data_IF_718824360561
#
_entry.id   IF_718824360561
#
_cell.length_a   1.000
_cell.length_b   1.000
_cell.length_c   1.000
_cell.angle_alpha   90.00
_cell.angle_beta   90.00
_cell.angle_gamma   90.00
#
_symmetry.space_group_name_H-M   'P 1'
#
loop_
_entity.id
_entity.type
_entity.pdbx_description
1 polymer ?
#
# COMPACT_ATOMS: atom_id res chain seq x y z
N UNK A 1 -19.94 -88.87 27.90
CA UNK A 1 -19.46 -90.36 27.11
C UNK A 1 -19.91 -90.64 26.40
N UNK A 2 -19.29 -90.71 24.82
CA UNK A 2 -19.44 -91.82 24.41
C UNK A 2 -18.72 -91.27 22.75
N UNK A 3 -18.14 -92.71 22.02
CA UNK A 3 -16.77 -92.44 21.25
C UNK A 3 -17.44 -92.46 19.56
N UNK A 4 -16.51 -91.62 18.87
CA UNK A 4 -16.07 -91.88 17.22
C UNK A 4 -17.13 -92.57 16.83
N UNK A 5 -17.20 -92.30 15.38
CA UNK A 5 -15.69 -92.87 14.06
C UNK A 5 -16.30 -91.64 13.10
N UNK A 6 -15.50 -91.58 12.12
CA UNK A 6 -16.08 -91.72 10.74
C UNK A 6 -15.85 -90.44 9.53
N UNK A 7 -14.49 -90.83 8.91
CA UNK A 7 -14.54 -89.53 7.97
C UNK A 7 -15.64 -89.72 6.20
N UNK A 8 -15.81 -88.90 5.81
CA UNK A 8 -15.43 -89.00 3.83
C UNK A 8 -14.89 -88.05 3.28
N UNK A 9 -13.78 -87.66 2.37
CA UNK A 9 -13.91 -87.36 1.04
C UNK A 9 -13.57 -86.03 0.77
N UNK A 10 -12.25 -85.77 0.22
CA UNK A 10 -11.41 -84.61 -0.33
C UNK A 10 -12.49 -84.39 -1.58
N UNK A 11 -12.17 -83.34 -2.59
CA UNK A 11 -10.97 -82.93 -3.19
C UNK A 11 -10.70 -81.10 -3.19
N UNK A 12 -9.66 -81.09 -4.46
CA UNK A 12 -8.21 -81.15 -5.12
C UNK A 12 -7.45 -79.72 -5.07
N UNK A 13 -6.57 -80.27 -5.04
CA UNK A 13 -5.14 -78.79 -5.02
C UNK A 13 -5.00 -78.32 -6.69
N UNK A 14 -4.61 -76.95 -6.27
CA UNK A 14 -4.57 -76.12 -7.52
C UNK A 14 -2.99 -76.00 -7.92
N UNK A 15 -2.63 -77.36 -8.40
CA UNK A 15 -1.63 -76.85 -9.34
C UNK A 15 -1.47 -77.46 -10.51
N UNK A 16 -2.59 -76.79 -10.72
CA UNK A 16 -2.98 -76.85 -13.04
C UNK A 16 -2.27 -75.14 -13.79
N UNK A 17 -1.79 -74.45 -12.81
CA UNK A 17 -1.99 -72.93 -13.79
C UNK A 17 -0.72 -72.32 -13.95
N UNK A 18 0.19 -72.80 -13.28
CA UNK A 18 2.08 -72.40 -13.66
C UNK A 18 2.68 -73.17 -15.15
N UNK A 19 1.86 -73.71 -15.48
CA UNK A 19 2.50 -74.45 -16.60
C UNK A 19 3.08 -74.40 -17.99
N UNK A 20 1.26 -73.22 -18.68
CA UNK A 20 1.33 -73.06 -20.14
C UNK A 20 1.88 -71.60 -20.38
N UNK A 21 3.02 -71.09 -19.93
CA UNK A 21 3.41 -70.01 -20.35
C UNK A 21 5.11 -70.12 -20.55
N UNK A 22 5.65 -71.53 -20.40
CA UNK A 22 6.87 -71.69 -20.85
C UNK A 22 7.77 -71.64 -21.53
N UNK A 23 6.99 -71.80 -22.72
CA UNK A 23 7.65 -71.56 -24.22
C UNK A 23 7.37 -70.82 -25.16
N UNK A 24 7.76 -68.95 -24.71
CA UNK A 24 7.63 -68.02 -25.82
C UNK A 24 8.69 -67.01 -26.45
N UNK A 25 9.65 -67.39 -24.95
CA UNK A 25 10.73 -66.11 -25.26
C UNK A 25 11.82 -67.15 -25.34
N UNK A 26 13.12 -66.50 -26.45
CA UNK A 26 14.71 -66.71 -26.38
C UNK A 26 15.05 -66.58 -25.56
N UNK A 27 16.28 -67.97 -25.35
CA UNK A 27 17.05 -68.07 -24.16
C UNK A 27 18.18 -67.01 -23.42
N UNK A 28 18.45 -65.69 -24.53
CA UNK A 28 18.52 -64.99 -24.09
C UNK A 28 17.94 -63.46 -23.17
N UNK A 29 16.63 -63.83 -23.97
CA UNK A 29 15.46 -62.72 -23.21
C UNK A 29 15.29 -63.05 -21.66
N UNK A 30 15.35 -64.69 -21.44
CA UNK A 30 14.99 -65.10 -19.61
C UNK A 30 16.06 -64.26 -18.90
N UNK A 31 17.45 -64.40 -20.12
CA UNK A 31 18.28 -64.10 -19.13
C UNK A 31 18.70 -62.89 -18.80
N UNK A 32 17.92 -61.97 -19.57
CA UNK A 32 17.94 -60.71 -19.45
C UNK A 32 16.86 -60.08 -18.88
N UNK A 33 15.45 -60.62 -19.13
CA UNK A 33 14.43 -60.27 -18.42
C UNK A 33 14.49 -60.02 -16.27
N UNK A 34 14.82 -60.56 -15.41
CA UNK A 34 15.63 -60.72 -14.39
C UNK A 34 15.97 -59.14 -14.30
N UNK A 35 16.82 -59.03 -14.99
CA UNK A 35 17.69 -57.66 -14.94
C UNK A 35 17.30 -56.51 -15.04
N UNK A 36 16.42 -56.61 -16.10
CA UNK A 36 15.52 -55.72 -16.33
C UNK A 36 14.98 -55.11 -15.34
N UNK A 37 14.06 -56.02 -15.12
CA UNK A 37 12.90 -56.03 -13.63
C UNK A 37 13.58 -55.91 -12.66
N UNK A 38 14.71 -55.91 -12.33
CA UNK A 38 15.24 -55.25 -11.29
C UNK A 38 16.17 -54.11 -11.42
N UNK A 39 16.50 -53.81 -12.32
CA UNK A 39 16.34 -52.08 -13.14
C UNK A 39 14.91 -51.47 -12.93
N UNK A 40 13.91 -51.61 -13.52
CA UNK A 40 12.49 -50.97 -13.61
C UNK A 40 12.65 -50.77 -11.78
N UNK A 41 12.36 -51.93 -11.07
CA UNK A 41 12.36 -52.13 -9.96
C UNK A 41 13.44 -51.09 -9.23
N UNK A 42 14.24 -50.94 -9.66
CA UNK A 42 15.40 -50.02 -8.40
C UNK A 42 14.91 -48.61 -9.38
N UNK A 43 14.69 -48.37 -10.35
CA UNK A 43 13.79 -46.97 -10.85
C UNK A 43 12.81 -46.83 -10.28
N UNK A 44 11.72 -47.32 -10.10
CA UNK A 44 10.62 -47.26 -9.32
C UNK A 44 10.90 -46.98 -7.85
N UNK A 45 12.45 -47.54 -7.42
CA UNK A 45 12.47 -47.67 -6.19
C UNK A 45 13.40 -46.21 -5.67
N UNK A 46 13.96 -45.76 -6.43
CA UNK A 46 14.45 -44.70 -6.04
C UNK A 46 13.56 -43.57 -7.00
N UNK A 47 12.51 -43.60 -8.08
CA UNK A 47 11.61 -42.69 -8.12
C UNK A 47 10.65 -42.14 -6.51
N UNK A 48 10.31 -43.64 -5.89
CA UNK A 48 9.81 -43.71 -4.34
C UNK A 48 10.83 -43.58 -3.42
N UNK A 49 11.59 -43.20 -3.28
CA UNK A 49 12.73 -42.85 -2.49
C UNK A 49 12.77 -40.85 -2.56
N UNK A 50 12.08 -40.64 -3.42
CA UNK A 50 11.53 -39.18 -3.82
C UNK A 50 9.90 -38.99 -2.94
N UNK A 51 9.30 -40.13 -3.13
CA UNK A 51 8.07 -39.42 -2.36
C UNK A 51 7.60 -39.96 -1.05
N UNK A 52 8.46 -40.82 -0.86
CA UNK A 52 8.28 -40.84 0.67
C UNK A 52 9.49 -39.58 1.70
N UNK A 53 8.48 -38.68 2.14
CA UNK A 53 9.49 -37.79 2.95
C UNK A 53 9.48 -38.68 4.22
N UNK A 54 10.78 -38.95 4.89
CA UNK A 54 11.30 -39.52 6.00
C UNK A 54 10.67 -38.20 7.10
N UNK A 55 9.30 -38.46 7.44
CA UNK A 55 8.63 -37.73 8.35
C UNK A 55 8.76 -38.38 9.72
N UNK A 56 10.14 -38.15 10.55
CA UNK A 56 10.26 -38.08 11.31
C UNK A 56 9.79 -36.70 12.04
N UNK A 57 8.54 -36.65 12.71
CA UNK A 57 8.20 -35.52 12.85
C UNK A 57 8.90 -35.16 14.13
N UNK A 58 10.26 -34.80 14.22
CA UNK A 58 10.64 -34.22 15.87
C UNK A 58 10.15 -32.96 16.10
N UNK A 59 9.85 -32.82 17.48
CA UNK A 59 9.28 -32.03 18.26
C UNK A 59 10.07 -30.74 17.67
N UNK A 60 9.54 -29.98 17.55
CA UNK A 60 9.63 -28.54 17.07
C UNK A 60 10.62 -27.84 17.77
N UNK A 61 11.96 -28.08 17.95
CA UNK A 61 12.75 -27.05 18.75
C UNK A 61 13.07 -26.16 17.47
N UNK A 62 13.23 -24.32 18.13
CA UNK A 62 13.30 -23.73 16.90
C UNK A 62 15.10 -24.02 16.33
N UNK A 63 14.93 -24.25 15.49
CA UNK A 63 15.98 -24.26 14.54
C UNK A 63 17.10 -23.12 14.92
N UNK A 64 17.60 -22.76 16.02
CA UNK A 64 18.59 -21.59 15.88
C UNK A 64 19.64 -21.83 15.34
N UNK A 65 19.43 -21.54 13.58
CA UNK A 65 20.61 -21.38 12.54
C UNK A 65 21.50 -20.37 13.54
N UNK A 66 22.31 -20.64 13.38
CA UNK A 66 23.53 -19.49 13.49
C UNK A 66 23.72 -18.60 12.11
N UNK A 67 22.63 -17.86 12.04
CA UNK A 67 22.22 -16.78 11.11
C UNK A 67 23.68 -15.47 11.59
N UNK A 68 24.46 -14.73 11.24
CA UNK A 68 25.50 -14.20 11.98
C UNK A 68 24.65 -13.19 12.33
N UNK A 69 24.80 -12.56 13.17
CA UNK A 69 23.91 -11.51 13.94
C UNK A 69 23.69 -10.59 12.48
N UNK A 70 22.22 -10.18 12.35
CA UNK A 70 22.04 -8.94 11.34
C UNK A 70 22.70 -7.86 11.40
N UNK A 71 23.86 -7.89 11.03
CA UNK A 71 24.30 -6.34 10.98
C UNK A 71 23.69 -5.50 10.21
N UNK A 72 22.48 -5.07 11.03
CA UNK A 72 22.00 -3.66 10.80
C UNK A 72 23.06 -2.46 10.39
N UNK A 73 22.07 -2.51 8.65
CA UNK A 73 23.30 -1.53 8.16
C UNK A 73 23.54 0.11 8.34
N UNK A 74 24.83 0.71 8.31
CA UNK A 74 25.15 1.82 9.55
C UNK A 74 24.08 2.92 8.90
N UNK A 75 23.81 3.09 7.49
CA UNK A 75 22.47 4.11 6.47
C UNK A 75 21.32 3.31 6.40
N UNK A 76 20.55 4.40 5.96
CA UNK A 76 19.37 4.29 5.41
C UNK A 76 19.36 4.12 3.84
N UNK A 77 18.42 3.08 3.26
CA UNK A 77 18.63 2.18 2.12
C UNK A 77 17.80 3.72 1.52
N UNK A 78 18.81 4.04 -0.19
CA UNK A 78 18.17 5.12 -0.77
C UNK A 78 16.56 4.50 -1.70
N UNK A 79 15.64 4.00 -0.82
CA UNK A 79 14.72 2.97 -1.37
C UNK A 79 13.20 3.99 -1.03
N UNK A 80 11.97 3.95 -2.22
CA UNK A 80 11.14 4.64 -1.39
C UNK A 80 10.04 3.38 -1.91
N UNK A 81 9.56 2.46 -1.35
CA UNK A 81 8.77 1.65 -1.58
C UNK A 81 6.93 2.33 -1.35
N UNK A 82 6.24 1.50 -2.47
CA UNK A 82 4.76 1.63 -2.47
C UNK A 82 4.64 0.50 -2.53
N UNK A 83 2.93 -0.20 -2.38
CA UNK A 83 2.26 -1.22 -2.92
C UNK A 83 0.94 -1.23 -3.38
N UNK A 84 1.46 -1.53 -4.30
CA UNK A 84 -0.33 -1.19 -5.16
C UNK A 84 -1.13 -2.29 -5.88
N UNK A 85 -2.27 -2.03 -6.88
CA UNK A 85 -2.82 -3.37 -6.87
C UNK A 85 -2.22 -3.56 -8.86
N UNK A 86 -1.86 -2.50 -9.31
CA UNK A 86 -1.78 -2.22 -10.51
C UNK A 86 -0.20 -1.85 -10.79
N UNK A 87 0.41 -1.98 -11.76
CA UNK A 87 1.32 -1.45 -12.38
C UNK A 87 1.68 0.22 -12.50
N UNK A 88 2.50 0.88 -11.94
CA UNK A 88 2.83 2.49 -12.74
C UNK A 88 2.01 3.07 -13.93
N UNK A 89 1.75 1.83 -14.46
CA UNK A 89 1.93 2.52 -16.31
C UNK A 89 0.28 2.65 -16.20
N UNK A 90 -0.42 1.95 -14.59
CA UNK A 90 -1.82 2.36 -15.28
C UNK A 90 -2.50 2.64 -13.74
N UNK A 91 -1.52 3.48 -13.29
CA UNK A 91 -2.01 4.43 -12.40
C UNK A 91 -3.12 5.45 -12.35
N UNK A 92 -4.41 5.42 -11.85
CA UNK A 92 -5.46 6.69 -12.00
C UNK A 92 -4.83 7.95 -11.80
N UNK A 93 -4.95 8.59 -12.05
CA UNK A 93 -4.76 10.27 -11.77
C UNK A 93 -4.24 10.72 -10.39
N UNK A 94 -4.83 10.07 -9.20
CA UNK A 94 -4.51 10.09 -7.88
C UNK A 94 -3.54 9.54 -7.62
N UNK A 95 -3.52 8.32 -7.57
CA UNK A 95 -2.01 7.12 -7.19
C UNK A 95 -0.67 7.72 -8.09
N UNK A 96 -1.03 8.26 -9.39
CA UNK A 96 0.15 8.85 -10.00
C UNK A 96 0.55 9.81 -9.50
N UNK A 97 -0.01 10.76 -9.00
CA UNK A 97 0.20 12.47 -8.22
C UNK A 97 0.58 11.85 -7.18
N UNK A 98 0.72 10.98 -6.17
CA UNK A 98 1.15 10.73 -5.07
C UNK A 98 2.28 9.84 -5.16
N UNK A 99 2.48 9.45 -6.20
CA UNK A 99 3.59 8.47 -6.82
C UNK A 99 5.09 9.40 -7.23
N UNK A 100 4.13 10.73 -7.77
CA UNK A 100 5.17 11.54 -8.67
C UNK A 100 5.76 12.34 -7.61
N UNK A 101 4.72 12.87 -6.02
CA UNK A 101 5.46 13.66 -5.18
C UNK A 101 6.66 12.91 -4.75
N UNK A 102 6.54 11.58 -4.15
CA UNK A 102 8.22 11.06 -3.78
C UNK A 102 8.90 11.39 -4.63
N UNK A 103 8.92 11.17 -5.81
CA UNK A 103 9.79 10.71 -7.33
C UNK A 103 10.65 12.72 -7.34
N UNK A 104 9.39 13.08 -7.33
CA UNK A 104 10.09 14.78 -7.63
C UNK A 104 10.99 15.68 -6.54
N UNK A 105 10.17 14.94 -5.14
CA UNK A 105 10.98 15.86 -3.56
C UNK A 105 12.59 14.81 -3.53
N UNK A 106 12.39 13.47 -3.86
CA UNK A 106 13.45 12.75 -3.89
C UNK A 106 14.10 12.12 -4.68
N UNK A 107 14.64 12.85 -6.26
CA UNK A 107 15.34 12.69 -7.04
C UNK A 107 16.55 11.16 -7.29
N UNK A 108 16.93 11.57 -5.78
CA UNK A 108 18.32 10.68 -5.48
C UNK A 108 18.09 8.92 -5.42
N UNK A 109 16.53 9.00 -4.88
CA UNK A 109 16.06 7.75 -4.71
C UNK A 109 15.76 6.83 -5.42
N UNK A 110 15.52 5.60 -5.36
CA UNK A 110 14.62 4.40 -5.84
C UNK A 110 13.63 4.54 -5.80
N UNK A 111 12.72 4.70 -6.44
CA UNK A 111 11.48 4.62 -6.43
C UNK A 111 10.37 3.25 -6.63
N UNK A 112 10.29 2.35 -6.36
CA UNK A 112 10.04 0.69 -6.25
C UNK A 112 8.41 0.63 -6.34
N UNK A 113 7.51 0.11 -7.01
CA UNK A 113 6.38 -0.49 -6.86
C UNK A 113 6.14 -1.78 -6.73
N UNK A 114 5.41 -2.58 -5.38
CA UNK A 114 4.97 -3.51 -5.30
C UNK A 114 3.42 -3.94 -5.76
N UNK A 115 3.35 -4.91 -6.76
CA UNK A 115 1.80 -5.06 -7.67
C UNK A 115 1.24 -6.63 -6.73
N UNK A 116 0.20 -6.57 -7.17
CA UNK A 116 -0.91 -8.56 -7.45
C UNK A 116 -0.05 -9.23 -7.70
N UNK A 117 0.49 -8.78 -9.22
CA UNK A 117 1.36 -9.38 -10.13
C UNK A 117 2.60 -9.90 -9.79
N UNK A 118 2.99 -8.74 -9.18
CA UNK A 118 4.95 -9.33 -8.48
C UNK A 118 5.02 -9.77 -7.02
N UNK A 119 4.37 -9.58 -6.17
CA UNK A 119 4.57 -9.64 -4.88
C UNK A 119 5.12 -11.48 -4.43
N UNK A 120 4.05 -12.06 -4.96
CA UNK A 120 4.87 -13.28 -4.28
C UNK A 120 6.13 -13.74 -5.08
N UNK A 121 6.58 -13.36 -6.06
CA UNK A 121 7.80 -13.40 -6.58
C UNK A 121 8.53 -12.89 -5.93
N UNK A 122 8.37 -11.07 -5.10
CA UNK A 122 9.36 -10.54 -4.54
C UNK A 122 9.68 -11.49 -2.74
N UNK A 123 8.77 -11.91 -2.68
CA UNK A 123 8.28 -12.92 -1.40
C UNK A 123 9.26 -14.38 -1.76
N UNK A 124 9.20 -14.98 -2.55
CA UNK A 124 10.02 -16.14 -3.00
C UNK A 124 11.30 -15.76 -2.91
N UNK A 125 11.97 -14.64 -3.43
CA UNK A 125 12.65 -14.13 -3.96
C UNK A 125 14.00 -13.70 -2.80
N UNK A 126 13.27 -13.44 -1.66
CA UNK A 126 13.68 -12.63 -0.03
C UNK A 126 13.64 -13.82 0.37
N UNK A 127 12.91 -14.72 0.71
CA UNK A 127 12.30 -15.18 1.73
C UNK A 127 12.49 -16.74 1.73
N UNK A 128 12.58 -17.08 -0.29
CA UNK A 128 13.21 -18.77 0.07
C UNK A 128 14.20 -18.99 0.35
N UNK A 129 14.55 -19.65 -0.36
CA UNK A 129 15.78 -21.22 0.32
C UNK A 129 16.85 -20.52 -0.27
N UNK A 130 17.12 -19.44 -1.19
CA UNK A 130 18.25 -19.13 -1.32
C UNK A 130 18.52 -17.68 -0.92
N UNK A 131 17.56 -16.93 0.26
CA UNK A 131 17.05 -15.72 0.49
C UNK A 131 17.18 -15.93 1.85
N UNK A 132 16.74 -15.37 2.72
CA UNK A 132 16.48 -15.27 4.23
C UNK A 132 16.16 -16.77 4.80
N UNK A 133 15.97 -17.97 4.27
CA UNK A 133 16.07 -19.12 4.27
C UNK A 133 14.43 -19.43 5.02
N UNK A 134 13.53 -19.15 4.83
CA UNK A 134 11.97 -18.59 5.64
C UNK A 134 11.23 -18.88 4.66
N UNK A 135 10.92 -20.31 4.03
CA UNK A 135 9.85 -21.02 3.16
C UNK A 135 8.93 -21.00 3.96
N UNK A 136 8.77 -20.83 5.31
CA UNK A 136 7.32 -21.04 6.15
C UNK A 136 6.48 -19.37 6.05
N UNK A 137 7.38 -18.16 5.98
CA UNK A 137 6.76 -17.16 5.20
C UNK A 137 6.47 -17.08 4.21
N UNK A 138 6.86 -17.51 3.30
CA UNK A 138 6.84 -17.99 1.63
C UNK A 138 5.54 -18.95 1.38
N UNK A 139 5.50 -19.96 2.06
CA UNK A 139 3.95 -20.67 2.22
C UNK A 139 2.39 -19.88 3.10
N UNK A 140 3.35 -19.16 4.14
CA UNK A 140 1.96 -18.85 4.96
C UNK A 140 1.42 -17.17 3.89
N UNK A 141 2.63 -16.27 3.28
CA UNK A 141 2.17 -15.42 2.57
C UNK A 141 1.31 -15.63 1.18
N UNK A 142 1.65 -17.03 0.91
CA UNK A 142 0.66 -17.65 -0.47
C UNK A 142 -0.74 -17.90 -0.34
N UNK A 143 -0.90 -18.71 1.16
CA UNK A 143 -2.44 -19.24 1.65
C UNK A 143 -3.14 -18.02 2.46
N UNK A 144 -2.61 -16.63 2.28
CA UNK A 144 -3.61 -15.88 3.07
C UNK A 144 -3.72 -14.86 1.69
N UNK A 145 -5.33 -15.10 2.07
CA UNK A 145 -6.34 -14.45 0.73
C UNK A 145 -7.01 -12.96 1.25
N UNK A 146 -6.59 -12.25 2.50
CA UNK A 146 -7.43 -11.60 2.97
C UNK A 146 -6.24 -10.24 2.47
N UNK A 147 -7.09 -9.40 0.98
CA UNK A 147 -6.06 -8.22 0.74
C UNK A 147 -5.25 -7.27 1.92
N UNK A 148 -6.19 -6.58 2.56
CA UNK A 148 -5.68 -5.77 3.81
C UNK A 148 -4.48 -6.48 4.50
N UNK A 149 -4.93 -7.66 5.32
CA UNK A 149 -3.49 -8.45 5.95
C UNK A 149 -2.10 -8.68 5.10
N UNK A 150 -2.62 -9.15 3.79
CA UNK A 150 -1.52 -9.17 2.82
C UNK A 150 -0.41 -7.92 2.77
N UNK A 151 -1.57 -6.87 2.28
CA UNK A 151 -0.64 -5.51 2.32
C UNK A 151 -0.20 -5.33 3.53
N UNK A 152 -0.64 -5.59 4.50
CA UNK A 152 0.10 -5.16 5.89
C UNK A 152 1.39 -6.05 5.90
N UNK A 153 1.04 -7.20 6.00
CA UNK A 153 2.47 -7.92 6.13
C UNK A 153 3.72 -8.12 4.65
N UNK A 154 3.23 -7.90 3.37
CA UNK A 154 3.73 -7.03 2.94
C UNK A 154 4.96 -6.14 2.99
N UNK A 155 4.19 -5.16 3.41
CA UNK A 155 5.12 -3.73 3.82
C UNK A 155 6.70 -3.95 4.82
N UNK A 156 5.87 -5.17 6.23
CA UNK A 156 6.80 -5.65 6.91
C UNK A 156 8.10 -6.52 6.09
N UNK A 157 7.46 -7.44 5.43
CA UNK A 157 8.62 -8.47 4.50
C UNK A 157 9.36 -7.33 3.71
N UNK A 158 8.64 -6.02 3.27
CA UNK A 158 9.94 -4.83 2.52
C UNK A 158 11.03 -4.72 2.98
N UNK A 159 10.44 -3.95 4.29
CA UNK A 159 11.04 -3.47 5.26
C UNK A 159 12.21 -3.78 5.90
N UNK A 160 12.00 -5.19 6.39
CA UNK A 160 13.10 -5.66 6.76
C UNK A 160 13.74 -6.64 5.89
N UNK A 161 13.46 -7.09 5.11
CA UNK A 161 14.60 -7.49 3.90
C UNK A 161 15.54 -6.58 3.33
N UNK A 162 14.81 -5.24 3.10
CA UNK A 162 15.62 -4.07 2.01
C UNK A 162 15.44 -2.69 2.38
N UNK A 163 14.46 -2.27 3.75
CA UNK A 163 14.56 -1.02 4.49
C UNK A 163 14.23 0.13 3.20
N UNK A 164 14.70 1.31 3.92
CA UNK A 164 14.35 2.33 3.06
C UNK A 164 13.22 3.02 3.70
N UNK A 165 12.34 3.42 3.15
CA UNK A 165 11.15 4.31 3.06
C UNK A 165 9.88 3.76 2.68
N UNK A 166 8.59 2.86 3.33
CA UNK A 166 7.62 3.04 2.73
C UNK A 166 6.52 3.90 2.93
N UNK A 167 5.73 4.12 1.83
CA UNK A 167 4.36 4.82 2.48
C UNK A 167 3.48 3.82 1.40
N UNK A 168 1.86 4.10 1.61
CA UNK A 168 0.85 3.53 1.40
C UNK A 168 0.75 4.49 0.10
N UNK A 169 -0.04 4.16 -1.32
CA UNK A 169 -0.01 5.05 -2.32
C UNK A 169 -0.74 5.82 -2.54
N UNK A 170 -1.72 6.21 -1.04
CA UNK A 170 -2.52 7.43 -0.66
C UNK A 170 -1.46 8.62 -0.03
N UNK A 171 -0.22 8.25 0.45
CA UNK A 171 0.48 9.21 0.86
C UNK A 171 0.92 9.90 0.07
N UNK A 172 0.94 11.32 0.08
CA UNK A 172 2.17 12.32 -0.54
C UNK A 172 2.75 12.68 0.20
N UNK A 173 4.03 12.69 -0.34
CA UNK A 173 4.94 13.65 0.22
C UNK A 173 4.54 15.08 0.16
N UNK A 174 5.36 15.99 1.36
CA UNK A 174 4.97 17.10 1.24
C UNK A 174 7.06 18.03 1.45
N UNK A 175 7.46 17.16 2.47
CA UNK A 175 8.86 17.59 2.12
C UNK A 175 9.80 16.53 1.35
N UNK A 176 10.95 16.40 1.47
CA UNK A 176 12.27 15.73 0.72
C UNK A 176 12.24 14.61 2.35
N UNK A 177 12.94 13.51 1.88
CA UNK A 177 13.31 12.52 3.14
C UNK A 177 14.35 13.32 4.02
N UNK A 178 15.31 13.93 3.01
CA UNK A 178 16.60 14.67 4.25
C UNK A 178 16.01 15.32 5.27
N UNK A 179 14.26 15.62 5.26
CA UNK A 179 13.72 16.43 6.59
C UNK A 179 13.17 15.74 7.47
N UNK A 180 12.84 14.52 7.24
CA UNK A 180 12.22 13.11 7.93
C UNK A 180 13.44 13.09 9.40
N UNK A 181 14.47 13.48 9.33
CA UNK A 181 15.39 13.56 10.63
C UNK A 181 15.96 15.00 11.05
N UNK A 182 15.40 15.13 11.95
CA UNK A 182 15.81 16.92 12.07
C UNK A 182 17.20 16.68 12.59
N UNK A 183 18.05 18.27 12.12
CA UNK A 183 19.24 18.71 12.04
C UNK A 183 20.05 18.13 13.50
N UNK A 184 19.41 18.17 14.54
CA UNK A 184 19.65 17.86 15.90
C UNK A 184 20.29 16.43 16.30
N UNK A 185 19.79 15.51 15.66
CA UNK A 185 19.86 14.47 15.40
C UNK A 185 20.75 13.69 14.57
N UNK A 186 21.40 12.94 14.11
CA UNK A 186 22.42 12.17 14.00
C UNK A 186 21.75 10.56 13.32
N UNK A 187 21.68 10.44 11.60
CA UNK A 187 21.31 8.94 11.66
C UNK A 187 22.03 7.69 12.03
N UNK A 188 22.87 8.12 12.21
CA UNK A 188 23.55 7.17 12.91
C UNK A 188 23.23 6.20 14.31
N UNK A 189 22.53 7.39 15.44
CA UNK A 189 22.31 6.82 15.79
C UNK A 189 20.91 6.34 15.88
N UNK A 190 20.10 6.61 15.09
CA UNK A 190 18.31 6.42 14.52
C UNK A 190 18.46 4.59 13.77
N UNK A 191 17.91 3.51 13.70
CA UNK A 191 17.44 2.72 13.46
C UNK A 191 16.13 2.47 12.33
N UNK A 192 15.17 3.34 13.00
CA UNK A 192 14.24 3.70 12.30
C UNK A 192 13.20 4.62 12.79
N UNK A 193 12.54 5.08 11.79
CA UNK A 193 11.79 6.91 11.94
C UNK A 193 10.31 6.28 11.72
N UNK A 194 9.39 6.83 12.73
CA UNK A 194 8.07 6.73 12.76
C UNK A 194 7.46 7.86 13.07
N UNK A 195 5.99 7.85 12.81
CA UNK A 195 5.12 8.70 13.16
C UNK A 195 4.28 8.67 14.33
N UNK A 196 4.13 9.63 15.03
CA UNK A 196 2.60 8.90 15.58
C UNK A 196 1.53 9.43 14.61
N UNK A 197 0.15 8.47 14.97
CA UNK A 197 -1.04 8.75 13.76
C UNK A 197 -1.99 9.13 14.94
N UNK A 198 -2.27 8.32 15.98
CA UNK A 198 -3.43 8.80 16.96
C UNK A 198 -3.01 8.99 18.58
N UNK A 199 -2.84 9.97 19.31
CA UNK A 199 -2.95 10.25 20.43
C UNK A 199 -4.18 10.56 21.23
N UNK A 200 -4.83 9.45 21.73
CA UNK A 200 -5.79 9.66 22.54
C UNK A 200 -5.92 9.30 23.69
N UNK A 201 -5.26 8.93 24.17
CA UNK A 201 -5.05 8.18 25.42
C UNK A 201 -6.28 7.89 26.13
N UNK A 202 -6.74 9.16 26.73
CA UNK A 202 -7.92 9.06 27.35
C UNK A 202 -9.47 8.23 26.82
N UNK A 203 -8.92 7.36 25.82
CA UNK A 203 -9.73 6.35 25.06
C UNK A 203 -9.42 5.24 25.53
N UNK A 204 -8.46 4.85 26.36
CA UNK A 204 -7.70 3.68 26.17
C UNK A 204 -8.65 2.41 26.27
N UNK A 205 -9.33 2.91 27.58
CA UNK A 205 -9.97 1.91 28.33
C UNK A 205 -11.62 1.54 27.62
N UNK A 206 -11.69 2.19 26.42
CA UNK A 206 -13.33 2.40 25.38
C UNK A 206 -13.02 1.24 24.41
N UNK A 207 -14.07 0.24 24.70
CA UNK A 207 -13.88 -1.03 24.07
C UNK A 207 -13.71 -0.79 22.39
N UNK A 208 -14.43 0.13 21.60
CA UNK A 208 -14.27 -0.06 20.01
C UNK A 208 -13.08 1.07 19.87
N UNK A 209 -12.78 2.30 20.30
CA UNK A 209 -12.02 3.12 20.71
C UNK A 209 -10.14 3.08 20.95
N UNK A 210 -10.60 2.36 22.38
CA UNK A 210 -9.22 1.84 22.75
C UNK A 210 -8.00 1.47 22.53
N UNK A 211 -7.95 0.45 21.11
CA UNK A 211 -7.32 -0.49 20.64
C UNK A 211 -6.62 0.61 19.87
N UNK A 212 -7.12 1.74 19.24
CA UNK A 212 -6.68 2.53 18.15
C UNK A 212 -6.28 3.32 18.78
N UNK A 213 -6.59 4.17 19.82
CA UNK A 213 -6.55 5.11 20.73
C UNK A 213 -4.97 6.02 21.08
N UNK A 214 -4.00 5.09 20.74
CA UNK A 214 -2.29 4.91 20.69
C UNK A 214 -2.02 4.23 19.69
N UNK A 215 -1.52 5.14 19.13
CA UNK A 215 -1.15 4.45 17.69
C UNK A 215 0.26 4.95 17.02
N UNK A 216 1.13 4.48 16.25
CA UNK A 216 2.63 4.85 15.26
C UNK A 216 1.66 4.82 14.20
N UNK A 217 2.21 5.61 13.41
CA UNK A 217 1.94 5.41 12.06
C UNK A 217 2.65 4.47 11.31
N UNK A 218 1.78 2.95 10.72
CA UNK A 218 2.37 1.92 10.08
C UNK A 218 2.23 2.30 8.67
N UNK A 219 1.60 3.17 8.27
CA UNK A 219 1.32 3.91 6.61
C UNK A 219 1.94 4.23 5.70
N UNK A 220 3.31 4.33 7.19
CA UNK A 220 4.28 5.70 6.63
C UNK A 220 5.56 5.21 7.40
N UNK A 221 6.57 4.73 7.11
CA UNK A 221 7.96 5.06 8.16
C UNK A 221 9.09 4.31 6.97
N UNK A 222 10.49 4.63 8.04
CA UNK A 222 11.66 4.55 7.31
C UNK A 222 12.91 3.73 8.25
N UNK A 223 12.86 2.64 7.99
CA UNK A 223 14.32 1.76 8.62
C UNK A 223 15.39 1.15 7.94
N UNK A 224 16.35 1.03 8.88
CA UNK A 224 17.41 0.11 8.06
C UNK A 224 16.86 -1.40 7.58
N UNK A 225 17.30 -2.19 7.26
CA UNK A 225 17.25 -3.29 6.76
C UNK A 225 17.32 -4.53 7.94
N UNK A 226 16.66 -5.42 8.02
CA UNK A 226 16.78 -6.42 9.39
C UNK A 226 16.11 -6.64 10.52
N UNK A 227 15.68 -4.61 11.01
CA UNK A 227 15.52 -4.67 12.22
C UNK A 227 14.75 -5.91 12.82
N UNK A 228 15.33 -6.75 14.27
CA UNK A 228 14.63 -7.50 14.58
C UNK A 228 13.31 -7.56 15.01
N UNK A 229 12.44 -5.91 14.73
CA UNK A 229 11.21 -5.60 15.08
C UNK A 229 10.45 -6.01 14.11
N UNK A 230 10.46 -5.96 12.94
CA UNK A 230 10.50 -5.72 11.70
C UNK A 230 9.93 -7.69 11.72
N UNK A 231 10.58 -8.41 12.18
CA UNK A 231 10.35 -9.62 12.20
C UNK A 231 9.90 -10.47 12.82
N UNK A 232 10.24 -10.08 14.31
CA UNK A 232 8.99 -10.38 15.20
C UNK A 232 7.57 -10.48 14.99
N UNK A 233 7.31 -8.68 14.32
CA UNK A 233 5.81 -8.57 14.02
C UNK A 233 5.91 -9.07 12.36
N UNK A 234 6.45 -9.80 12.03
CA UNK A 234 5.92 -10.84 10.88
C UNK A 234 5.25 -12.21 11.72
N UNK A 235 6.30 -12.50 12.35
CA UNK A 235 6.08 -13.90 13.11
C UNK A 235 4.72 -13.68 14.09
N UNK A 236 4.17 -12.25 14.72
CA UNK A 236 3.70 -12.19 15.42
C UNK A 236 1.93 -12.42 14.77
N UNK A 237 1.87 -11.98 13.52
CA UNK A 237 1.18 -11.83 12.42
C UNK A 237 0.92 -13.38 11.90
N UNK A 238 1.72 -14.16 11.65
CA UNK A 238 1.50 -15.52 11.40
C UNK A 238 1.50 -16.38 12.43
N UNK A 239 1.25 -16.13 14.06
CA UNK A 239 0.89 -17.03 14.92
C UNK A 239 -0.43 -16.30 14.76
N UNK A 240 -0.43 -14.88 15.33
CA UNK A 240 -1.77 -14.72 14.99
C UNK A 240 -2.84 -15.44 14.35
N UNK A 241 -2.52 -14.93 13.06
CA UNK A 241 -3.84 -15.41 11.59
C UNK A 241 -3.95 -17.00 12.17
N UNK A 242 -2.75 -17.35 12.49
CA UNK A 242 -3.03 -19.12 12.08
C UNK A 242 -3.88 -19.35 13.83
N UNK A 243 -3.75 -18.76 14.52
CA UNK A 243 -4.78 -18.69 16.11
C UNK A 243 -6.09 -18.50 15.19
N UNK A 244 -6.25 -17.13 14.71
CA UNK A 244 -7.73 -17.29 14.53
C UNK A 244 -8.20 -18.23 13.27
N UNK A 245 -7.73 -18.60 12.62
CA UNK A 245 -7.96 -19.99 11.74
C UNK A 245 -8.56 -21.04 12.06
N UNK A 246 -7.52 -21.26 13.34
CA UNK A 246 -7.88 -22.47 14.40
C UNK A 246 -8.90 -22.32 15.05
N UNK A 247 -9.02 -21.12 15.57
CA UNK A 247 -10.51 -20.45 16.00
C UNK A 247 -11.88 -20.76 15.41
N UNK A 248 -11.57 -20.15 14.34
CA UNK A 248 -12.73 -19.69 13.16
C UNK A 248 -12.89 -21.92 12.99
N UNK A 249 -12.06 -22.50 12.68
CA UNK A 249 -11.50 -24.18 12.25
C UNK A 249 -11.74 -24.04 10.71
N UNK A 250 -10.79 -22.78 10.16
CA UNK A 250 -10.61 -22.43 8.50
C UNK A 250 -9.52 -22.71 8.39
N UNK A 251 -9.29 -23.21 6.91
CA UNK A 251 -7.84 -23.25 6.17
C UNK A 251 -7.52 -21.31 6.51
N UNK A 252 -6.27 -21.21 6.12
CA UNK A 252 -6.16 -19.89 6.18
C UNK A 252 -6.41 -18.49 5.10
N UNK A 253 -6.79 -19.42 3.80
CA UNK A 253 -7.88 -18.60 3.17
C UNK A 253 -8.71 -17.83 2.92
N UNK A 254 -9.84 -18.53 3.75
CA UNK A 254 -11.35 -18.50 4.82
C UNK A 254 -11.64 -17.79 5.80
N UNK A 255 -10.04 -17.24 6.55
CA UNK A 255 -10.65 -16.72 7.77
C UNK A 255 -10.95 -15.37 7.09
N UNK A 256 -12.33 -14.67 8.17
CA UNK A 256 -13.03 -13.62 7.98
C UNK A 256 -12.40 -12.77 9.07
N UNK A 257 -11.50 -11.60 9.28
CA UNK A 257 -11.57 -10.86 10.17
C UNK A 257 -12.40 -9.62 9.65
N UNK A 258 -12.73 -9.06 11.20
CA UNK A 258 -13.80 -7.76 11.60
C UNK A 258 -12.17 -6.47 11.28
N UNK A 259 -12.95 -5.69 10.83
CA UNK A 259 -12.29 -4.27 11.40
C UNK A 259 -11.16 -4.31 12.52
N UNK A 260 -11.42 -4.59 13.29
CA UNK A 260 -11.27 -4.17 15.13
C UNK A 260 -9.92 -5.71 14.64
N UNK A 261 -10.11 -6.41 14.91
CA UNK A 261 -8.85 -7.80 14.13
C UNK A 261 -7.81 -7.56 13.63
N UNK A 262 -8.60 -6.65 12.66
CA UNK A 262 -7.01 -6.55 11.12
C UNK A 262 -6.12 -5.14 12.29
N UNK A 263 -6.81 -4.09 12.67
CA UNK A 263 -6.28 -3.36 13.41
C UNK A 263 -5.48 -3.81 14.42
N UNK A 264 -6.04 -4.59 15.49
CA UNK A 264 -4.90 -5.27 16.25
C UNK A 264 -4.03 -6.55 16.22
N UNK A 265 -4.15 -7.24 15.19
CA UNK A 265 -3.68 -7.96 14.71
C UNK A 265 -2.51 -7.74 13.42
N UNK A 266 -2.99 -7.17 12.37
CA UNK A 266 -1.62 -6.66 10.98
C UNK A 266 -1.32 -5.48 11.35
N UNK A 267 -2.41 -4.08 11.62
CA UNK A 267 -2.49 -2.59 11.54
C UNK A 267 -1.47 -2.29 12.61
N UNK A 268 -2.29 -0.62 12.98
CA UNK A 268 -1.33 0.18 13.68
C UNK A 268 -0.97 -0.11 14.98
N UNK A 269 -2.12 -1.00 15.82
CA UNK A 269 -1.61 -1.51 16.84
C UNK A 269 -0.67 -2.60 17.09
N UNK A 270 -0.85 -3.47 15.99
CA UNK A 270 0.29 -4.59 16.13
C UNK A 270 1.27 -4.19 16.04
N UNK A 271 1.80 -2.85 14.99
CA UNK A 271 2.81 -2.22 14.84
C UNK A 271 3.35 -1.52 16.22
N UNK A 272 2.76 -1.05 16.74
CA UNK A 272 3.08 -0.35 17.84
C UNK A 272 3.49 -1.09 19.04
N UNK A 273 2.57 -1.63 19.20
CA UNK A 273 3.24 -2.64 20.61
C UNK A 273 4.64 -3.47 20.48
N UNK A 274 4.39 -3.73 18.78
CA UNK A 274 5.52 -4.62 18.80
C UNK A 274 7.21 -3.41 18.85
N UNK A 275 6.75 -2.43 18.15
CA UNK A 275 7.79 -1.35 18.47
C UNK A 275 7.95 -0.62 19.98
N UNK A 276 7.34 -0.62 20.74
CA UNK A 276 7.27 -0.60 22.29
C UNK A 276 8.04 -1.70 23.47
N UNK A 277 7.28 -2.72 22.71
CA UNK A 277 7.75 -3.70 23.38
C UNK A 277 9.84 -3.97 22.65
N UNK A 278 9.61 -3.91 22.20
CA UNK A 278 11.27 -4.32 21.48
C UNK A 278 12.13 -2.48 21.93
N UNK A 279 11.66 -1.54 21.99
CA UNK A 279 11.90 -0.21 22.36
C UNK A 279 12.69 -0.19 24.16
N UNK A 280 11.39 -1.35 24.49
CA UNK A 280 11.67 -1.76 25.91
C UNK A 280 12.85 -2.79 26.16
N UNK A 281 13.12 -4.04 25.31
CA UNK A 281 14.10 -4.78 25.01
C UNK A 281 15.17 -4.06 24.96
N UNK A 282 15.33 -2.86 24.02
CA UNK A 282 16.49 -2.19 23.79
C UNK A 282 17.34 -1.35 24.90
N UNK A 283 16.02 -0.49 25.68
CA UNK A 283 16.65 0.08 26.77
C UNK A 283 17.92 0.53 27.09
N UNK A 284 18.74 1.68 27.51
CA UNK A 284 19.37 1.56 28.22
C UNK A 284 19.66 1.24 29.04
N UNK A 285 18.55 1.92 30.45
CA UNK A 285 18.34 1.64 31.95
C UNK A 285 17.20 0.59 31.55
N UNK A 286 17.73 -0.33 32.67
CA UNK A 286 16.84 -1.42 32.61
C UNK A 286 15.54 -0.59 33.67
N UNK A 287 15.72 0.18 34.36
CA UNK A 287 14.26 0.88 35.24
C UNK A 287 13.71 1.64 34.52
N UNK A 288 14.19 2.01 33.28
CA UNK A 288 13.21 2.90 32.90
C UNK A 288 11.61 1.78 32.16
N UNK A 289 10.49 2.32 32.15
CA UNK A 289 9.45 1.92 31.81
C UNK A 289 9.26 3.01 30.53
N UNK A 290 9.52 2.28 29.16
CA UNK A 290 8.78 2.92 28.06
C UNK A 290 7.29 2.46 27.60
N UNK A 291 5.95 3.58 27.65
CA UNK A 291 5.05 3.27 27.39
C UNK A 291 4.71 4.31 27.00
N UNK A 292 3.25 4.47 26.73
CA UNK A 292 2.52 5.63 25.78
C UNK A 292 2.30 7.26 26.29
N UNK A 293 3.32 7.27 27.51
CA UNK A 293 2.76 8.33 28.02
C UNK A 293 4.67 9.33 27.82
N UNK A 294 5.33 8.49 26.98
CA UNK A 294 6.60 9.61 26.78
C UNK A 294 6.20 9.12 25.28
N UNK A 295 5.17 9.34 24.83
CA UNK A 295 4.67 10.06 23.11
C UNK A 295 3.51 11.07 22.97
N UNK A 296 2.71 10.72 24.56
CA UNK A 296 1.64 11.96 24.56
C UNK A 296 2.37 12.99 24.94
N UNK A 297 1.32 13.73 23.92
CA UNK A 297 1.22 15.28 23.68
C UNK A 297 2.70 15.72 22.68
N UNK A 298 3.23 14.86 22.54
CA UNK A 298 4.83 15.49 21.90
C UNK A 298 4.78 16.58 21.12
N UNK A 299 4.92 18.02 21.42
CA UNK A 299 5.44 19.02 20.42
C UNK A 299 6.91 18.71 19.92
N UNK A 300 8.12 17.87 20.25
CA UNK A 300 8.39 17.62 19.22
C UNK A 300 9.40 16.29 19.27
N UNK A 301 10.03 15.97 18.22
CA UNK A 301 10.55 14.11 17.96
C UNK A 301 11.56 14.05 19.25
N UNK A 302 11.23 12.84 19.24
CA UNK A 302 12.16 11.96 20.49
C UNK A 302 13.07 11.30 19.91
N UNK A 303 14.48 10.62 20.45
CA UNK A 303 15.07 9.35 20.18
C UNK A 303 14.51 8.64 20.94
N UNK A 304 13.63 7.06 20.91
CA UNK A 304 13.94 6.10 22.09
C UNK A 304 14.61 5.05 21.90
N UNK A 305 15.48 4.49 22.51
CA UNK A 305 15.98 2.95 22.10
C UNK A 305 16.54 2.86 20.20
N UNK A 306 16.62 3.79 19.90
CA UNK A 306 17.47 4.49 18.58
C UNK A 306 16.27 4.21 17.54
N UNK A 307 15.13 4.56 18.20
CA UNK A 307 13.61 5.04 16.92
C UNK A 307 13.73 6.46 17.30
N UNK A 308 13.71 6.93 15.83
CA UNK A 308 13.69 8.19 15.86
C UNK A 308 11.68 8.22 15.82
N UNK A 309 10.92 8.96 17.01
CA UNK A 309 9.52 9.13 16.59
C UNK A 309 9.63 10.84 16.63
N UNK A 310 8.40 10.87 15.49
CA UNK A 310 8.12 12.38 14.78
C UNK A 310 6.44 12.20 15.66
N UNK A 311 6.34 13.71 15.75
CA UNK A 311 4.99 13.94 16.55
C UNK A 311 3.89 13.43 15.13
N UNK A 312 2.61 14.08 15.77
CA UNK A 312 1.38 13.59 14.83
C UNK A 312 1.25 14.75 13.63
N UNK A 313 1.50 15.94 14.10
CA UNK A 313 1.84 16.92 13.42
C UNK A 313 2.34 16.61 12.20
N UNK A 314 3.79 16.03 12.08
CA UNK A 314 4.89 15.65 11.22
C UNK A 314 4.24 14.79 10.16
N UNK A 315 3.76 13.38 10.46
CA UNK A 315 3.44 12.27 9.67
C UNK A 315 1.66 12.31 9.62
N UNK A 316 0.74 12.85 10.51
CA UNK A 316 -0.97 12.71 10.44
C UNK A 316 -1.01 13.69 10.65
N UNK A 317 -1.00 15.00 9.61
CA UNK A 317 -1.43 16.11 9.71
C UNK A 317 -2.19 16.25 9.02
N UNK A 318 -3.58 16.97 9.59
CA UNK A 318 -5.09 17.48 9.67
C UNK A 318 -6.12 16.37 9.15
N UNK A 319 -6.00 15.58 9.99
CA UNK A 319 -7.18 14.83 10.24
C UNK A 319 -8.23 15.11 11.90
N UNK A 320 -7.86 16.01 12.63
CA UNK A 320 -8.64 16.77 13.01
C UNK A 320 -8.96 16.25 14.61
N UNK A 321 -8.41 15.52 14.69
CA UNK A 321 -7.57 15.24 16.44
C UNK A 321 -6.43 15.11 16.58
N UNK A 322 -5.94 14.62 17.65
CA UNK A 322 -4.41 14.23 18.38
C UNK A 322 -4.18 15.83 18.23
N UNK A 323 -4.42 16.71 17.98
CA UNK A 323 -3.67 18.29 17.69
C UNK A 323 -2.75 17.81 16.52
N UNK A 324 -3.51 17.68 15.67
CA UNK A 324 -2.93 17.04 14.18
C UNK A 324 -2.26 17.91 13.24
N UNK A 325 -2.44 19.56 13.94
CA UNK A 325 -2.26 20.64 13.18
C UNK A 325 -3.28 20.69 11.48
N UNK A 326 -1.89 21.15 10.99
CA UNK A 326 -2.74 21.31 9.01
C UNK A 326 -1.84 20.89 8.08
N UNK A 327 -2.10 20.57 7.25
CA UNK A 327 -0.89 20.33 5.85
C UNK A 327 0.19 21.21 5.26
N UNK A 328 -0.08 22.14 5.97
CA UNK A 328 0.63 24.10 5.52
C UNK A 328 1.39 24.29 6.54
N UNK A 329 1.55 23.32 8.12
CA UNK A 329 2.21 23.45 9.22
C UNK A 329 3.81 23.79 8.74
N UNK A 330 4.53 23.85 9.30
CA UNK A 330 6.18 23.79 8.71
C UNK A 330 6.62 22.24 8.71
N UNK A 331 5.75 21.58 10.35
CA UNK A 331 6.52 20.69 10.84
C UNK A 331 6.04 19.44 9.72
N UNK A 332 4.76 19.81 9.07
CA UNK A 332 4.43 18.60 8.48
C UNK A 332 4.82 17.87 6.78
N UNK A 333 5.28 16.92 7.04
CA UNK A 333 6.04 16.15 6.20
C UNK A 333 5.34 15.17 5.16
N UNK A 334 4.50 14.67 5.57
CA UNK A 334 3.29 14.07 4.31
C UNK A 334 1.86 14.39 4.64
N UNK A 335 0.96 14.07 3.60
CA UNK A 335 -0.01 13.75 3.51
C UNK A 335 -0.92 12.54 3.71
N UNK A 336 -1.76 12.12 4.54
CA UNK A 336 -2.70 11.10 3.93
C UNK A 336 -3.41 10.74 3.78
N UNK A 337 -4.40 10.55 2.13
CA UNK A 337 -5.69 10.69 1.61
C UNK A 337 -6.66 9.68 2.16
N UNK A 338 -7.08 9.47 3.67
CA UNK A 338 -7.78 8.16 4.19
C UNK A 338 -8.90 7.74 3.46
N UNK A 339 -9.40 8.54 2.60
CA UNK A 339 -10.44 7.85 1.74
C UNK A 339 -10.41 7.23 0.70
N UNK A 340 -9.12 6.85 0.55
CA UNK A 340 -8.24 6.98 -0.91
C UNK A 340 -8.77 5.80 -1.16
N UNK A 341 -8.05 4.71 -0.41
CA UNK A 341 -7.69 3.34 -0.71
C UNK A 341 -9.14 2.27 -0.83
N UNK A 342 -10.55 3.42 0.20
CA UNK A 342 -11.66 2.42 0.47
C UNK A 342 -11.41 1.34 0.93
N UNK A 343 -10.42 0.53 1.46
CA UNK A 343 -10.55 -0.81 2.01
C UNK A 343 -11.62 -0.87 3.33
N UNK A 344 -11.76 0.01 4.17
CA UNK A 344 -13.21 -0.07 5.36
C UNK A 344 -14.83 -0.50 4.95
N UNK A 345 -14.59 -0.11 3.21
CA UNK A 345 -15.94 -0.64 2.95
C UNK A 345 -15.73 -2.32 2.92
N UNK A 346 -14.79 -2.86 2.72
CA UNK A 346 -14.70 -4.13 2.73
C UNK A 346 -14.90 -4.91 4.29
N UNK A 347 -14.01 -4.29 5.04
CA UNK A 347 -14.17 -4.57 6.52
C UNK A 347 -15.09 -3.30 7.40
N UNK A 348 -16.25 -3.55 7.10
CA UNK A 348 -16.95 -2.85 8.12
C UNK A 348 -16.98 -2.59 9.45
N UNK A 349 -16.81 -1.09 9.82
CA UNK A 349 -16.71 -1.19 11.42
C UNK A 349 -17.92 -1.42 12.06
N UNK A 350 -17.85 -1.73 13.46
CA UNK A 350 -19.18 -2.19 14.05
C UNK A 350 -20.00 -0.87 14.37
N UNK A 351 -20.88 -1.10 13.75
CA UNK A 351 -22.00 -0.24 13.10
C UNK A 351 -23.13 0.00 14.56
N UNK A 352 -23.68 0.56 15.29
CA UNK A 352 -24.42 -0.03 16.15
C UNK A 352 -26.40 0.26 15.18
N UNK A 353 -27.44 -0.77 15.75
CA UNK A 353 -28.64 -0.52 14.63
C UNK A 353 -28.94 0.76 14.40
N UNK A 354 -29.28 1.43 15.84
CA UNK A 354 -30.00 2.83 15.91
C UNK A 354 -28.48 4.07 15.89
N UNK A 355 -27.48 3.85 16.12
CA UNK A 355 -26.70 5.27 16.52
C UNK A 355 -25.16 5.17 15.38
N UNK A 356 -24.85 4.23 14.70
CA UNK A 356 -24.56 3.49 13.38
C UNK A 356 -22.36 3.37 14.49
N UNK A 357 -21.46 3.72 13.79
CA UNK A 357 -20.10 3.65 13.80
C UNK A 357 -19.71 4.72 14.72
N UNK A 358 -19.06 4.64 15.84
CA UNK A 358 -18.51 5.64 17.29
C UNK A 358 -17.72 6.57 16.40
N UNK A 359 -16.50 5.85 15.49
CA UNK A 359 -15.52 6.71 14.88
C UNK A 359 -15.91 7.84 14.29
N UNK A 360 -17.26 7.84 13.98
CA UNK A 360 -17.79 9.11 13.03
C UNK A 360 -17.57 10.53 14.08
N UNK A 361 -17.75 10.34 15.64
CA UNK A 361 -17.57 11.59 16.04
C UNK A 361 -15.90 12.05 16.23
N UNK A 362 -15.04 10.94 15.66
CA UNK A 362 -13.47 11.58 15.06
C UNK A 362 -12.62 11.80 16.29
N UNK A 363 -13.26 11.22 17.60
CA UNK A 363 -12.46 11.28 19.14
C UNK A 363 -13.20 12.68 20.14
N UNK A 364 -14.27 13.30 19.03
CA UNK A 364 -14.61 14.63 19.94
C UNK A 364 -15.68 13.62 21.17
N UNK A 365 -15.11 14.18 22.15
CA UNK A 365 -15.33 13.57 23.67
C UNK A 365 -17.08 14.00 23.93
N UNK A 366 -18.02 14.95 23.90
CA UNK A 366 -18.64 15.17 23.64
C UNK A 366 -19.78 14.25 22.99
N UNK A 367 -19.27 14.01 21.79
CA UNK A 367 -20.06 13.12 20.88
C UNK A 367 -19.87 11.78 21.09
N UNK A 368 -18.45 11.01 21.79
CA UNK A 368 -18.68 9.93 22.16
C UNK A 368 -19.21 9.14 23.52
N UNK A 369 -18.98 10.16 24.43
CA UNK A 369 -19.83 10.16 25.52
C UNK A 369 -20.94 10.29 25.26
N UNK A 370 -21.78 11.19 24.41
CA UNK A 370 -23.15 10.79 24.21
C UNK A 370 -23.32 9.38 23.43
N UNK A 371 -22.90 9.11 22.21
CA UNK A 371 -23.01 7.77 21.74
C UNK A 371 -22.56 6.46 22.98
N UNK A 372 -22.56 6.41 23.82
CA UNK A 372 -22.10 5.63 24.87
C UNK A 372 -23.45 5.49 25.72
N UNK A 373 -24.06 6.67 26.03
CA UNK A 373 -24.71 6.98 27.06
C UNK A 373 -26.43 6.46 26.08
N UNK A 374 -26.28 6.89 24.74
CA UNK A 374 -27.59 6.19 23.78
C UNK A 374 -27.16 5.30 23.68
N UNK A 375 -26.53 4.46 23.46
CA UNK A 375 -26.29 3.17 23.68
C UNK A 375 -26.69 2.38 24.88
N UNK A 376 -25.87 2.59 25.53
CA UNK A 376 -26.68 1.92 27.32
C UNK A 376 -28.04 2.15 27.59
N UNK A 377 -28.30 3.16 27.29
CA UNK A 377 -29.80 3.82 27.65
C UNK A 377 -30.54 2.60 26.70
N UNK A 378 -30.16 2.37 25.24
CA UNK A 378 -31.19 1.49 24.38
C UNK A 378 -30.99 0.17 24.85
N UNK A 379 -29.72 -0.43 25.00
CA UNK A 379 -29.66 -1.73 25.83
C UNK A 379 -30.86 -1.93 27.04
N UNK A 380 -31.05 -0.86 27.60
CA UNK A 380 -32.02 -1.20 28.88
C UNK A 380 -33.97 -1.21 28.41
N UNK A 381 -33.70 -0.77 27.11
CA UNK A 381 -35.46 -0.64 26.39
C UNK A 381 -35.69 -1.97 25.90
N UNK A 382 -37.11 -2.56 26.21
CA UNK A 382 -37.93 -3.14 25.75
C UNK A 382 -37.76 -3.77 24.03
N UNK A 383 -37.50 -4.63 23.85
CA UNK A 383 -37.39 -5.28 22.13
C UNK A 383 -38.33 -4.44 21.15
N UNK A 384 -39.67 -3.93 21.55
CA UNK A 384 -40.62 -3.01 20.87
C UNK A 384 -40.29 -1.55 20.42
N UNK A 385 -39.61 -1.07 21.58
CA UNK A 385 -38.76 0.31 21.84
C UNK A 385 -37.31 0.72 20.96
N UNK A 386 -36.74 -0.55 21.41
CA UNK A 386 -35.78 -0.48 20.22
C UNK A 386 -35.95 -0.73 18.98
N UNK A 387 -36.37 -1.73 18.34
CA UNK A 387 -37.39 -1.74 16.85
C UNK A 387 -37.93 -0.01 16.39
N UNK A 388 -38.67 0.71 17.25
CA UNK A 388 -39.54 1.77 16.99
C UNK A 388 -38.22 2.48 16.67
N UNK A 389 -37.45 2.37 17.75
CA UNK A 389 -35.99 3.42 17.38
C UNK A 389 -34.91 3.11 16.03
N UNK A 390 -34.93 1.99 16.27
CA UNK A 390 -34.36 1.62 14.70
C UNK A 390 -34.89 2.08 13.18
N UNK A 391 -36.56 1.62 13.65
CA UNK A 391 -37.17 2.20 12.42
C UNK A 391 -36.87 3.46 12.01
N UNK A 392 -36.93 4.18 13.04
CA UNK A 392 -36.99 5.85 13.03
C UNK A 392 -35.72 6.40 12.56
N UNK A 393 -34.64 5.73 12.89
CA UNK A 393 -33.14 6.37 12.65
C UNK A 393 -33.23 6.02 11.42
N UNK A 394 -33.80 4.27 10.80
CA UNK A 394 -33.39 4.01 9.29
C UNK A 394 -34.02 4.86 8.60
N UNK A 395 -35.43 5.85 8.77
CA UNK A 395 -36.06 6.38 8.23
C UNK A 395 -35.32 7.51 8.36
N UNK A 396 -34.26 8.22 8.96
CA UNK A 396 -34.17 9.53 8.94
C UNK A 396 -32.84 9.60 8.33
N UNK A 397 -31.98 8.25 8.47
CA UNK A 397 -30.94 7.96 7.41
C UNK A 397 -31.32 8.14 6.37
N UNK A 398 -32.07 7.13 5.27
CA UNK A 398 -32.48 7.51 4.43
C UNK A 398 -33.10 8.51 3.53
N UNK A 399 -34.01 9.32 4.39
CA UNK A 399 -34.06 11.28 4.29
C UNK A 399 -32.89 11.74 4.12
N UNK A 400 -31.47 11.94 4.73
CA UNK A 400 -30.67 12.29 4.97
C UNK A 400 -29.85 11.48 3.34
N UNK A 401 -30.01 10.41 2.93
CA UNK A 401 -29.27 9.78 1.90
C UNK A 401 -30.04 10.21 0.78
N UNK A 402 -30.77 10.61 0.92
CA UNK A 402 -31.50 11.05 -0.59
C UNK A 402 -31.45 12.67 -0.48
N UNK A 403 -31.68 13.69 0.33
CA UNK A 403 -30.89 14.52 0.78
C UNK A 403 -29.72 14.88 -0.55
N UNK A 404 -28.62 13.95 0.07
CA UNK A 404 -27.15 14.21 -0.13
C UNK A 404 -27.12 14.04 -1.38
N UNK A 405 -27.48 12.51 -2.02
CA UNK A 405 -27.62 12.30 -3.21
C UNK A 405 -28.48 13.68 -4.30
N UNK A 406 -29.12 14.24 -4.10
CA UNK A 406 -29.93 15.10 -4.23
C UNK A 406 -29.05 16.68 -4.84
N UNK A 407 -28.19 16.49 -3.23
CA UNK A 407 -27.29 17.77 -3.27
C UNK A 407 -25.81 17.55 -4.35
N UNK A 408 -25.77 16.15 -4.26
CA UNK A 408 -24.35 15.91 -5.28
C UNK A 408 -24.64 15.86 -6.78
N UNK A 409 -26.09 15.65 -7.23
CA UNK A 409 -26.41 15.90 -8.41
C UNK A 409 -26.67 17.18 -9.03
N UNK A 410 -27.25 18.01 -7.91
CA UNK A 410 -27.03 19.32 -8.24
C UNK A 410 -25.71 19.79 -8.16
N UNK A 411 -24.65 19.27 -7.56
CA UNK A 411 -22.99 20.03 -7.58
C UNK A 411 -22.83 19.78 -9.07
N UNK A 412 -22.84 18.29 -9.43
CA UNK A 412 -22.32 17.88 -10.22
C UNK A 412 -23.24 18.47 -11.58
N UNK A 413 -24.36 18.75 -11.77
CA UNK A 413 -25.29 19.43 -12.58
C UNK A 413 -24.12 21.32 -12.66
N UNK A 414 -23.89 21.77 -12.10
CA UNK A 414 -22.91 22.97 -11.36
C UNK A 414 -21.53 22.74 -12.01
N UNK A 415 -21.28 21.69 -11.88
CA UNK A 415 -19.83 21.62 -12.17
C UNK A 415 -19.66 21.35 -13.71
N UNK A 416 -20.35 20.73 -14.31
CA UNK A 416 -20.64 20.33 -15.69
C UNK A 416 -20.60 21.92 -16.33
N UNK A 417 -21.78 22.26 -15.96
CA UNK A 417 -22.31 23.84 -16.42
C UNK A 417 -20.93 24.98 -16.81
N UNK A 418 -19.98 24.79 -15.08
CA UNK A 418 -19.03 25.44 -15.05
C UNK A 418 -18.12 25.43 -15.98
N UNK A 419 -18.09 23.94 -16.65
CA UNK A 419 -16.62 23.31 -17.22
C UNK A 419 -17.12 23.96 -18.64
N UNK A 420 -18.60 23.82 -19.06
CA UNK A 420 -19.10 24.47 -20.51
C UNK A 420 -18.60 25.76 -20.44
N UNK A 421 -18.96 26.12 -19.69
CA UNK A 421 -19.21 27.91 -19.57
C UNK A 421 -17.42 28.61 -19.53
N UNK A 422 -16.34 27.60 -18.77
CA UNK A 422 -15.12 27.72 -19.03
C UNK A 422 -14.17 27.44 -20.59
N UNK A 423 -14.85 26.17 -20.86
CA UNK A 423 -14.23 26.24 -22.36
C UNK A 423 -15.12 26.99 -23.55
N UNK A 424 -16.42 27.21 -23.18
CA UNK A 424 -17.05 28.60 -23.82
C UNK A 424 -16.02 29.84 -23.99
N UNK A 425 -15.43 30.39 -22.87
CA UNK A 425 -14.99 31.24 -22.93
C UNK A 425 -13.47 31.56 -23.51
N UNK A 426 -12.75 30.46 -22.98
CA UNK A 426 -11.59 29.72 -23.80
C UNK A 426 -11.70 29.79 -24.85
N UNK A 427 -12.77 29.18 -25.99
CA UNK A 427 -13.07 29.32 -27.23
C UNK A 427 -13.16 30.56 -27.64
N UNK A 428 -14.09 31.51 -26.83
CA UNK A 428 -13.98 32.98 -27.48
C UNK A 428 -12.80 33.69 -27.45
N UNK A 429 -12.13 33.74 -26.36
CA UNK A 429 -10.73 33.88 -26.29
C UNK A 429 -9.92 33.77 -27.45
N UNK A 430 -9.63 32.37 -27.77
CA UNK A 430 -8.93 32.47 -28.79
C UNK A 430 -9.47 32.42 -29.84
N UNK A 431 -10.63 32.85 -30.23
CA UNK A 431 -10.97 33.29 -31.57
C UNK A 431 -10.61 34.83 -31.69
N UNK A 432 -11.18 35.79 -30.48
CA UNK A 432 -10.86 36.93 -30.16
C UNK A 432 -8.85 36.99 -30.64
N UNK A 433 -8.53 36.31 -30.15
CA UNK A 433 -6.54 36.49 -30.35
C UNK A 433 -6.50 36.30 -31.75
N UNK A 434 -7.34 35.41 -32.62
CA UNK A 434 -6.97 35.03 -33.89
C UNK A 434 -7.39 36.24 -34.49
N UNK A 435 -8.74 36.81 -34.19
CA UNK A 435 -8.89 38.33 -35.22
C UNK A 435 -8.10 39.43 -35.09
N UNK A 436 -7.26 39.40 -33.56
CA UNK A 436 -6.40 40.48 -33.38
C UNK A 436 -5.47 40.42 -34.25
N UNK A 437 -5.05 38.89 -34.27
CA UNK A 437 -3.55 38.70 -35.21
C UNK A 437 -3.43 38.72 -36.79
N UNK A 438 -5.04 38.76 -37.35
CA UNK A 438 -5.12 38.81 -38.83
C UNK A 438 -5.68 40.73 -39.21
N UNK A 439 -5.86 41.28 -38.21
CA UNK A 439 -6.13 42.68 -37.91
C UNK A 439 -4.70 43.29 -38.31
N UNK A 440 -3.59 42.51 -37.15
CA UNK A 440 -2.37 43.08 -37.56
C UNK A 440 -1.63 42.62 -38.72
N UNK A 441 -2.23 41.26 -39.48
CA UNK A 441 -1.42 41.15 -40.21
C UNK A 441 -1.86 42.05 -41.32
N UNK A 442 -3.18 42.27 -41.73
CA UNK A 442 -3.58 42.86 -42.29
C UNK A 442 -3.06 44.71 -42.31
N UNK A 443 -2.86 45.24 -41.40
CA UNK A 443 -2.55 46.52 -41.38
C UNK A 443 -0.53 46.44 -41.86
N UNK A 444 -0.03 45.63 -41.32
CA UNK A 444 1.23 45.14 -41.75
C UNK A 444 1.27 45.25 -43.23
N UNK A 445 0.17 44.62 -43.85
CA UNK A 445 0.28 44.17 -45.60
C UNK A 445 -0.14 45.76 -46.20
N UNK A 446 -0.90 46.59 -45.21
CA UNK A 446 -1.41 47.77 -46.06
C UNK A 446 -0.37 48.91 -45.58
N UNK A 447 0.43 48.75 -44.55
CA UNK A 447 1.79 49.85 -44.56
C UNK A 447 2.70 49.31 -45.39
N UNK A 448 3.35 48.05 -45.54
CA UNK A 448 3.92 47.86 -46.65
C UNK A 448 4.02 48.41 -47.78
N UNK A 449 2.35 47.69 -48.55
CA UNK A 449 2.09 48.35 -50.17
C UNK A 449 2.23 50.11 -49.91
N UNK A 450 1.55 50.61 -49.07
CA UNK A 450 1.63 52.16 -48.80
C UNK A 450 3.15 52.44 -48.85
N UNK A 451 4.50 51.67 -47.94
CA UNK A 451 5.63 52.05 -48.63
C UNK A 451 6.16 51.63 -50.15
N UNK A 452 5.84 50.23 -50.67
CA UNK A 452 6.13 50.43 -51.77
C UNK A 452 5.73 51.39 -53.33
N UNK A 453 3.92 51.92 -52.99
CA UNK A 453 4.05 52.87 -53.46
C UNK A 453 4.68 54.56 -53.61
N UNK A 454 5.00 54.82 -52.12
CA UNK A 454 5.85 55.81 -51.68
C UNK A 454 7.23 55.37 -51.94
N UNK A 455 7.92 54.56 -52.27
CA UNK A 455 9.30 53.97 -52.84
C UNK A 455 9.26 54.32 -54.39
N UNK A 456 7.68 53.91 -55.00
CA UNK A 456 7.71 54.10 -56.77
C UNK A 456 7.29 55.47 -56.83
N UNK A 457 7.05 56.21 -56.09
CA UNK A 457 6.84 57.56 -56.23
C UNK A 457 8.13 58.51 -56.30
N UNK A 458 9.42 57.90 -55.38
CA UNK A 458 10.27 58.79 -55.20
C UNK A 458 11.07 58.32 -56.13
N UNK A 459 11.29 57.15 -56.89
CA UNK A 459 11.74 57.14 -57.64
C UNK A 459 11.68 57.36 -59.04
N UNK A 460 10.21 57.57 -59.44
CA UNK A 460 9.34 58.73 -60.49
C UNK A 460 10.16 59.78 -60.34
N UNK A 461 10.30 60.81 -59.07
CA UNK A 461 11.03 62.11 -59.07
C UNK A 461 12.31 62.02 -58.95
N UNK A 462 13.48 61.02 -58.56
CA UNK A 462 14.43 61.25 -59.15
C UNK A 462 14.67 61.04 -60.59
N UNK A 463 13.86 60.05 -61.54
CA UNK A 463 13.75 59.70 -63.18
C UNK A 463 13.68 61.16 -63.78
N UNK A 464 12.55 61.75 -62.91
CA UNK A 464 12.15 62.96 -63.58
C UNK A 464 13.29 64.22 -63.30
N UNK A 465 13.88 64.28 -61.70
CA UNK A 465 15.17 64.81 -61.60
C UNK A 465 16.43 64.95 -62.36
N UNK A 466 16.30 63.12 -63.07
CA UNK A 466 18.21 63.01 -64.18
C UNK A 466 17.70 63.72 -65.63
N UNK A 467 16.05 63.38 -65.72
CA UNK A 467 15.83 64.31 -66.88
C UNK A 467 16.35 66.02 -67.09
N UNK A 468 15.61 66.62 -65.76
CA UNK A 468 16.03 67.71 -65.64
C UNK A 468 17.49 68.32 -65.65
N UNK A 469 18.44 67.47 -64.88
CA UNK A 469 19.91 67.39 -64.97
C UNK A 469 20.27 67.58 -66.45
N UNK A 470 19.75 66.64 -66.67
CA UNK A 470 20.07 66.16 -68.95
C UNK A 470 19.46 67.61 -69.48
N UNK A 471 18.93 68.33 -69.41
CA UNK A 471 18.18 69.59 -69.93
C UNK A 471 19.18 70.77 -69.75
N UNK A 472 19.68 70.62 -68.79
CA UNK A 472 20.17 72.17 -68.00
C UNK A 472 21.72 72.09 -68.11
N UNK A 473 22.41 70.61 -68.68
CA UNK A 473 23.84 70.65 -69.58
C UNK A 473 24.00 70.98 -71.00
N UNK A 474 23.14 71.12 -71.77
CA UNK A 474 23.11 71.99 -72.97
C UNK A 474 23.02 73.34 -73.12
N UNK A 475 23.07 74.03 -72.24
CA UNK A 475 23.37 75.53 -72.65
C UNK A 475 24.55 76.17 -72.09
N UNK A 476 25.27 76.42 -73.28
CA UNK A 476 27.10 76.96 -73.11
C UNK A 476 26.84 77.88 -73.91
N UNK A 477 27.14 79.10 -73.65
CA UNK A 477 27.38 80.37 -74.64
C UNK A 477 28.13 80.65 -75.27
N UNK A 478 27.96 80.80 -76.66
CA UNK A 478 29.60 81.68 -77.74
C UNK A 478 28.89 82.60 -79.00
N UNK A 479 28.59 83.94 -78.50
CA UNK A 479 29.50 85.28 -79.60
C UNK A 479 29.22 85.60 -81.03
N UNK A 480 29.04 86.27 -81.30
CA UNK A 480 29.12 86.77 -82.50
C UNK A 480 28.26 86.97 -84.12
#
# INVERSE_FOLDING_TARGET
MIAKPGNPMGPPSLLATAAQFRNRLPTQFRRALPVYIGAVCLIIFLFNLNIFPTGIQQPYLPAVTTQQPPKVRNEFPRKIWQTWKVNPLKFEERDLNTARSWLSKNPDYRYEVLTDDNDMRYVEWHFGRDGFNRPDIVDFYRDVKAAIVKADLLRYLVMYAEGGLYADIDVEALKPLSKFIPERYSAMDIDMVIGIEIDEPDWSDHPILGPKSRSFCQWTFMCKPQLPVMMKLIEHIMTWLNGVAREQKVPLAEVKLDFDQIISGTGPSAFTEAIINDMNMRKEDPKTNIDWDLFHDMSESRVVSRVLVLTVEAFAAGQGHSDSGNHEARAALIRHHYHASNWPSRHPRYAHPAYGEVERCNWNDECVRKWDKDVEAFSKMTKEEQQKIIDDKERERKEAEDKRKADEEKKKKDAEKKKKDKAAAEKKKKEQEEADRKAQEGKKEADEKKKEEDDAREKAKEAEGEKKKAEKKSGWPHLA
#
